data_IF_564147654045
#
_entry.id   IF_564147654045
#
_cell.length_a   1.000
_cell.length_b   1.000
_cell.length_c   1.000
_cell.angle_alpha   90.00
_cell.angle_beta   90.00
_cell.angle_gamma   90.00
#
_symmetry.space_group_name_H-M   'P 1'
#
loop_
_entity.id
_entity.type
_entity.pdbx_description
1 polymer ?
#
# COMPACT_ATOMS: atom_id res chain seq x y z
N UNK A 1 -15.02 -14.88 -8.33
CA UNK A 1 -14.02 -15.09 -8.58
C UNK A 1 -13.48 -14.41 -9.83
N UNK A 2 -12.18 -14.00 -9.05
CA UNK A 2 -11.63 -12.85 -9.98
C UNK A 2 -11.85 -11.63 -11.17
N UNK A 3 -11.96 -10.74 -10.39
CA UNK A 3 -11.67 -9.63 -11.43
C UNK A 3 -10.80 -8.29 -10.63
N UNK A 4 -9.24 -8.54 -11.00
CA UNK A 4 -8.41 -7.64 -10.68
C UNK A 4 -7.57 -7.72 -11.41
N UNK A 5 -7.73 -6.12 -12.55
CA UNK A 5 -6.93 -5.96 -14.02
C UNK A 5 -5.71 -4.80 -13.07
N UNK A 6 -5.14 -5.77 -12.93
CA UNK A 6 -3.60 -4.99 -12.97
C UNK A 6 -2.93 -4.42 -14.19
N UNK A 7 -3.62 -2.92 -14.02
CA UNK A 7 -3.07 -1.92 -15.29
C UNK A 7 -1.40 -2.00 -15.09
N UNK A 8 -0.40 -2.36 -15.53
CA UNK A 8 0.46 -1.83 -15.93
C UNK A 8 0.53 -0.53 -16.82
N UNK A 9 1.30 0.34 -16.25
CA UNK A 9 1.04 1.76 -17.24
C UNK A 9 0.49 1.91 -18.94
N UNK A 10 -0.31 2.74 -18.87
CA UNK A 10 -1.27 3.00 -20.07
C UNK A 10 -2.32 2.20 -20.62
N UNK A 11 -3.21 1.93 -19.62
CA UNK A 11 -4.73 2.73 -20.43
C UNK A 11 -5.83 2.73 -18.76
N UNK A 12 -7.03 3.74 -19.09
CA UNK A 12 -7.91 4.00 -18.23
C UNK A 12 -7.98 4.79 -16.87
N UNK A 13 -7.96 5.95 -17.50
CA UNK A 13 -9.16 6.92 -16.22
C UNK A 13 -10.25 7.11 -17.39
N UNK A 14 -11.16 6.31 -16.35
CA UNK A 14 -12.47 6.21 -16.63
C UNK A 14 -13.56 5.57 -15.56
N UNK A 15 -14.31 6.50 -14.74
CA UNK A 15 -15.38 5.95 -14.07
C UNK A 15 -15.31 5.63 -12.84
N UNK A 16 -14.64 6.05 -11.36
CA UNK A 16 -15.97 6.26 -10.26
C UNK A 16 -15.47 4.59 -9.72
N UNK A 17 -14.81 3.95 -9.53
CA UNK A 17 -14.36 2.80 -8.70
C UNK A 17 -12.54 3.32 -8.62
N UNK A 18 -12.32 3.77 -7.12
CA UNK A 18 -11.06 3.99 -6.83
C UNK A 18 -10.19 2.86 -6.92
N UNK A 19 -9.44 2.58 -7.50
CA UNK A 19 -8.20 1.89 -7.66
C UNK A 19 -6.99 2.50 -7.34
N UNK A 20 -6.53 1.99 -6.32
CA UNK A 20 -5.39 3.06 -6.15
C UNK A 20 -4.32 2.61 -7.08
N UNK A 21 -3.94 3.65 -7.89
CA UNK A 21 -2.96 3.89 -8.93
C UNK A 21 -1.32 3.65 -8.01
N UNK A 22 -1.34 2.15 -8.24
CA UNK A 22 -0.05 1.70 -7.80
C UNK A 22 1.04 1.71 -8.86
N UNK A 23 2.16 2.21 -8.45
CA UNK A 23 3.78 2.00 -9.11
C UNK A 23 4.44 1.47 -8.40
N UNK A 24 4.85 0.20 -8.84
CA UNK A 24 6.17 -0.70 -7.85
C UNK A 24 7.37 0.05 -8.72
N UNK A 25 8.61 0.02 -8.25
CA UNK A 25 9.91 0.82 -8.62
C UNK A 25 10.82 -1.12 -8.40
N UNK A 26 10.24 -1.93 -8.28
CA UNK A 26 11.20 -3.25 -8.42
C UNK A 26 10.20 -4.56 -9.23
N UNK A 27 11.05 -5.35 -9.70
CA UNK A 27 10.00 -6.55 -9.96
C UNK A 27 9.24 -7.05 -8.69
N UNK A 28 7.49 -7.40 -8.71
CA UNK A 28 6.94 -8.01 -7.75
C UNK A 28 6.98 -9.27 -7.34
N UNK A 29 7.82 -10.02 -8.48
CA UNK A 29 8.58 -11.39 -7.92
C UNK A 29 9.53 -11.92 -6.55
N UNK A 30 10.47 -10.31 -6.52
CA UNK A 30 10.74 -10.25 -4.99
C UNK A 30 10.49 -9.77 -4.15
N UNK A 31 9.68 -8.51 -4.52
CA UNK A 31 9.02 -7.64 -3.13
C UNK A 31 7.98 -8.67 -2.86
N UNK A 32 7.45 -9.09 -2.72
CA UNK A 32 6.49 -10.48 -2.36
C UNK A 32 6.70 -11.01 -1.37
N UNK A 33 8.23 -11.46 -1.04
CA UNK A 33 8.47 -12.00 -0.16
C UNK A 33 9.33 -11.49 1.21
N UNK A 34 8.97 -9.68 0.84
CA UNK A 34 9.47 -8.76 1.67
C UNK A 34 9.09 -9.64 3.58
N UNK A 35 10.05 -9.02 4.20
CA UNK A 35 10.06 -9.28 5.92
C UNK A 35 9.43 -7.53 6.85
N UNK A 36 9.61 -6.66 6.02
CA UNK A 36 9.58 -5.40 6.47
C UNK A 36 8.44 -4.44 5.70
N UNK A 37 7.73 -3.94 5.64
CA UNK A 37 7.10 -2.99 5.32
C UNK A 37 7.34 -1.82 6.46
N UNK A 38 7.26 -0.63 5.65
CA UNK A 38 7.41 0.77 5.79
C UNK A 38 6.69 1.78 5.27
N UNK A 39 5.72 1.98 6.14
CA UNK A 39 4.43 2.66 5.41
C UNK A 39 4.32 3.99 5.84
N UNK A 40 4.35 5.44 5.30
CA UNK A 40 4.01 6.46 5.55
C UNK A 40 2.91 7.42 4.70
N UNK A 41 2.40 8.74 4.87
CA UNK A 41 1.92 9.32 4.40
C UNK A 41 2.35 10.58 3.76
N UNK A 42 2.41 10.98 2.52
CA UNK A 42 3.01 12.76 2.39
C UNK A 42 2.42 13.57 1.98
N UNK A 43 1.66 14.42 2.43
CA UNK A 43 0.82 15.69 2.18
C UNK A 43 1.61 16.80 1.08
N UNK A 44 2.84 16.99 1.50
CA UNK A 44 3.43 18.31 0.27
C UNK A 44 3.50 17.81 -0.96
N UNK A 45 3.26 17.03 -1.45
CA UNK A 45 3.30 16.72 -2.95
C UNK A 45 2.37 15.55 -3.28
N UNK A 46 1.54 16.04 -2.54
CA UNK A 46 -0.26 15.41 -3.20
C UNK A 46 -1.13 16.27 -4.38
N UNK A 47 -1.23 15.70 -5.50
CA UNK A 47 -2.63 16.49 -6.02
C UNK A 47 -3.47 17.38 -5.34
N UNK A 48 -4.14 18.17 -5.77
CA UNK A 48 -5.34 19.09 -4.80
C UNK A 48 -6.20 17.87 -4.67
N UNK A 49 -6.74 17.19 -5.61
CA UNK A 49 -7.77 15.93 -5.39
C UNK A 49 -7.59 14.93 -4.84
N UNK A 50 -6.56 15.20 -4.53
CA UNK A 50 -6.24 13.92 -2.89
C UNK A 50 -5.65 14.39 -1.47
N UNK A 51 -6.35 13.63 -0.56
CA UNK A 51 -5.81 13.91 0.49
C UNK A 51 -4.20 13.88 1.22
N UNK A 52 -3.54 12.44 0.50
CA UNK A 52 -2.10 12.47 0.93
C UNK A 52 -1.58 11.64 -0.20
N UNK A 53 -0.29 11.44 -0.91
CA UNK A 53 -0.06 10.35 -1.08
C UNK A 53 0.63 9.30 -0.14
N UNK A 54 0.13 8.02 0.11
CA UNK A 54 0.60 7.13 1.24
C UNK A 54 1.21 6.26 0.05
N UNK A 55 2.47 5.98 0.83
CA UNK A 55 3.70 5.23 0.23
C UNK A 55 4.07 3.73 0.81
N UNK A 56 4.22 2.78 0.57
CA UNK A 56 4.78 1.76 1.16
C UNK A 56 6.12 1.19 0.34
N UNK A 57 6.91 1.13 1.08
CA UNK A 57 8.41 0.35 0.74
C UNK A 57 8.59 -1.13 1.29
N UNK A 58 9.28 -1.58 0.84
CA UNK A 58 9.45 -2.97 1.04
C UNK A 58 10.80 -3.24 1.15
N UNK A 59 11.07 -4.02 2.13
CA UNK A 59 12.89 -4.40 2.68
C UNK A 59 12.82 -5.49 1.73
N UNK A 60 13.73 -6.04 1.37
CA UNK A 60 14.59 -7.06 0.59
C UNK A 60 16.11 -7.74 0.62
N UNK A 61 16.21 -8.45 0.90
CA UNK A 61 17.41 -8.46 1.40
C UNK A 61 18.65 -7.86 1.87
N UNK A 62 17.73 -6.67 2.71
CA UNK A 62 18.12 -5.94 3.44
C UNK A 62 18.30 -4.36 2.89
N UNK A 63 17.51 -4.72 1.70
CA UNK A 63 17.65 -3.04 0.54
C UNK A 63 16.26 -2.80 0.88
N UNK A 64 15.82 -1.35 0.97
CA UNK A 64 14.38 -0.62 1.03
C UNK A 64 14.18 -0.63 -0.67
N UNK A 65 13.03 -1.02 -0.87
CA UNK A 65 12.26 0.01 -2.46
C UNK A 65 11.03 0.28 -2.18
N UNK A 66 10.81 1.23 -3.02
CA UNK A 66 9.33 1.58 -3.01
C UNK A 66 8.61 0.93 -3.55
N UNK A 67 7.49 -0.35 -3.18
CA UNK A 67 6.48 -0.77 -3.07
C UNK A 67 5.29 0.37 -3.74
N UNK A 68 4.65 0.74 -3.44
CA UNK A 68 3.52 0.91 -3.90
C UNK A 68 3.20 2.52 -3.07
N UNK A 69 2.81 3.15 -4.65
CA UNK A 69 2.49 4.67 -3.91
C UNK A 69 0.49 4.38 -4.34
N UNK A 70 -0.03 4.71 -3.17
CA UNK A 70 -1.19 5.20 -3.31
C UNK A 70 -1.90 6.55 -3.24
N UNK A 71 -2.76 7.02 -3.92
CA UNK A 71 -3.30 8.06 -3.73
C UNK A 71 -4.86 8.13 -2.76
N UNK A 72 -4.77 8.72 -1.48
CA UNK A 72 -6.04 8.57 -0.86
C UNK A 72 -6.63 9.67 -0.61
N UNK A 73 -8.00 9.76 -1.03
CA UNK A 73 -9.03 11.09 -0.75
C UNK A 73 -9.52 10.80 0.72
N UNK A 74 -9.27 10.34 1.30
CA UNK A 74 -9.53 10.34 2.69
C UNK A 74 -8.41 10.08 3.74
N UNK A 75 -8.83 9.60 4.98
CA UNK A 75 -8.06 9.44 5.94
C UNK A 75 -8.92 8.88 7.15
N UNK A 76 -9.63 7.55 6.61
CA UNK A 76 -10.35 7.10 8.04
C UNK A 76 -10.21 5.37 7.29
N UNK A 77 -10.33 4.96 8.56
CA UNK A 77 -9.84 3.69 8.64
C UNK A 77 -10.21 2.25 7.18
N UNK A 78 -11.53 2.44 7.10
CA UNK A 78 -12.02 1.99 5.66
C UNK A 78 -10.99 1.90 4.61
N UNK A 79 -10.38 3.49 3.95
CA UNK A 79 -9.58 3.49 2.90
C UNK A 79 -8.32 2.93 3.16
N UNK A 80 -8.00 2.78 3.96
CA UNK A 80 -6.44 2.05 4.90
C UNK A 80 -6.93 0.77 4.42
N UNK A 81 -7.80 -0.31 5.37
CA UNK A 81 -7.92 -1.41 4.94
C UNK A 81 -8.41 -1.88 3.54
N UNK A 82 -9.16 -1.14 2.66
CA UNK A 82 -9.03 -1.50 1.52
C UNK A 82 -7.92 -1.46 0.42
N UNK A 83 -6.60 -0.65 1.13
CA UNK A 83 -5.68 -0.56 0.54
C UNK A 83 -4.19 -1.51 0.75
N UNK A 84 -4.89 -2.15 2.13
CA UNK A 84 -3.99 -2.76 3.19
C UNK A 84 -4.68 -4.37 2.45
N UNK A 85 -5.73 -4.53 2.12
CA UNK A 85 -6.31 -5.51 1.32
C UNK A 85 -5.25 -5.83 -0.09
N UNK A 86 -5.23 -4.83 -0.64
CA UNK A 86 -4.60 -4.83 -1.44
C UNK A 86 -3.13 -5.24 -1.80
N UNK A 87 -3.08 -5.20 -0.90
CA UNK A 87 -0.94 -5.03 -0.24
C UNK A 87 -1.19 -6.22 -0.08
N UNK A 88 -1.67 -7.28 0.80
CA UNK A 88 -2.11 -8.29 0.96
C UNK A 88 -2.08 -9.57 -0.12
N UNK A 89 -2.49 -9.16 -1.33
CA UNK A 89 -2.60 -9.66 -2.56
C UNK A 89 -1.33 -9.74 -2.96
N UNK A 90 -0.65 -8.84 -2.55
CA UNK A 90 0.91 -8.29 -3.30
C UNK A 90 1.66 -9.06 -2.80
N UNK A 91 1.87 -9.47 -1.28
CA UNK A 91 2.74 -10.07 -0.60
C UNK A 91 2.36 -11.20 0.22
N UNK A 92 3.62 -12.05 0.33
CA UNK A 92 3.65 -13.63 0.96
C UNK A 92 3.76 -13.49 2.46
N UNK A 93 2.03 -12.99 3.22
CA UNK A 93 2.15 -12.65 3.92
C UNK A 93 3.14 -13.20 5.55
N UNK A 94 3.05 -14.68 5.05
CA UNK A 94 3.90 -15.30 5.87
C UNK A 94 5.72 -15.32 6.05
N UNK A 95 5.70 -14.30 5.49
CA UNK A 95 7.16 -14.05 5.56
C UNK A 95 7.50 -12.48 6.37
N UNK A 96 6.30 -11.67 6.19
CA UNK A 96 6.08 -10.39 7.06
C UNK A 96 6.17 -10.40 8.55
N UNK A 97 7.14 -10.05 8.74
CA UNK A 97 7.76 -9.77 10.07
C UNK A 97 7.70 -8.70 10.91
N UNK A 98 7.69 -7.51 10.35
CA UNK A 98 7.69 -6.07 11.04
C UNK A 98 6.77 -5.49 9.85
N UNK A 99 5.83 -4.53 10.91
CA UNK A 99 5.05 -2.94 10.18
C UNK A 99 5.41 -2.23 10.60
N UNK A 100 6.08 -1.17 10.30
CA UNK A 100 6.26 0.39 10.57
C UNK A 100 5.30 1.27 9.68
N UNK A 101 4.52 2.20 10.27
CA UNK A 101 3.61 2.93 10.02
C UNK A 101 3.87 4.31 10.33
N UNK A 102 3.06 5.35 9.76
CA UNK A 102 2.80 6.43 10.64
C UNK A 102 1.47 6.38 11.70
N UNK A 103 1.89 7.10 12.67
CA UNK A 103 1.29 7.15 14.40
C UNK A 103 -0.19 7.77 13.57
N UNK A 104 -0.80 7.87 12.67
CA UNK A 104 -2.12 8.22 12.30
C UNK A 104 -2.88 7.01 12.71
N UNK A 105 -4.10 7.04 13.80
CA UNK A 105 -4.60 5.58 14.64
C UNK A 105 -5.81 5.38 13.75
N UNK A 106 -6.28 5.69 12.39
CA UNK A 106 -7.18 5.58 11.31
C UNK A 106 -6.27 4.38 11.15
N UNK A 107 -4.62 4.94 10.62
CA UNK A 107 -3.94 3.72 9.84
C UNK A 107 -3.42 2.84 10.65
N UNK A 108 -3.42 2.99 12.12
CA UNK A 108 -2.96 1.55 13.10
C UNK A 108 -4.17 0.28 13.06
N UNK A 109 -5.02 1.12 13.35
CA UNK A 109 -6.35 0.63 13.73
C UNK A 109 -6.49 -0.51 12.47
N UNK A 110 -6.34 -0.25 11.26
CA UNK A 110 -6.50 -0.67 10.13
C UNK A 110 -5.17 -1.72 9.69
N UNK A 111 -4.15 -1.25 10.38
CA UNK A 111 -2.89 -2.65 10.72
C UNK A 111 -3.04 -3.47 11.52
N UNK A 112 -3.84 -3.17 12.68
CA UNK A 112 -3.90 -4.43 13.26
C UNK A 112 -5.15 -5.03 12.92
N UNK A 113 -5.98 -4.66 12.25
CA UNK A 113 -7.15 -5.30 11.32
C UNK A 113 -6.59 -6.12 10.35
N UNK A 114 -5.72 -5.97 9.23
CA UNK A 114 -5.08 -6.54 8.63
C UNK A 114 -3.90 -7.04 8.64
N UNK A 115 -3.27 -6.79 9.41
CA UNK A 115 -2.33 -7.37 9.73
C UNK A 115 -1.35 -8.26 11.24
N UNK A 116 -1.78 -9.52 11.38
CA UNK A 116 -1.29 -9.74 12.91
C UNK A 116 -0.47 -9.63 13.36
N UNK A 117 0.51 -9.45 13.52
CA UNK A 117 2.18 -9.15 13.58
C UNK A 117 2.33 -7.76 13.68
N UNK A 118 0.94 -6.93 13.70
CA UNK A 118 1.23 -5.60 14.42
C UNK A 118 1.24 -5.49 15.87
N UNK A 119 2.21 -4.78 16.11
CA UNK A 119 2.28 -4.65 17.33
C UNK A 119 2.68 -2.99 17.89
#
# INVERSE_FOLDING_TARGET
MNNIKVLALNSFLTHKEIVPKVKFELDLSEIKYSELLLMDGTFKSCPFDFYQVYIIHASVRGKVYTFLYAHLDRKNKSQYVELFEYVKMLIVHKNLKRIIVDLEKPCMEACEMGFPMFQ
#
